data_IF_860903813766
#
_entry.id   IF_860903813766
#
_cell.length_a   1.000
_cell.length_b   1.000
_cell.length_c   1.000
_cell.angle_alpha   90.00
_cell.angle_beta   90.00
_cell.angle_gamma   90.00
#
_symmetry.space_group_name_H-M   'P 1'
#
loop_
_entity.id
_entity.type
_entity.pdbx_description
1 polymer ?
#
# COMPACT_ATOMS: atom_id res chain seq x y z
N UNK A 1 2.91 37.59 -7.04
CA UNK A 1 3.45 36.07 -8.37
C UNK A 1 2.67 35.60 -8.49
N UNK A 2 1.79 35.48 -9.89
CA UNK A 2 0.70 34.44 -10.16
C UNK A 2 1.43 33.34 -11.26
N UNK A 3 1.88 32.31 -10.57
CA UNK A 3 2.44 31.22 -10.60
C UNK A 3 1.67 30.39 -11.89
N UNK A 4 0.66 30.97 -12.59
CA UNK A 4 0.00 30.31 -13.96
C UNK A 4 0.20 30.65 -15.22
N UNK A 5 0.78 32.33 -14.64
CA UNK A 5 1.12 33.36 -15.96
C UNK A 5 2.80 32.77 -16.32
N UNK A 6 3.49 32.01 -15.54
CA UNK A 6 4.76 31.21 -16.25
C UNK A 6 4.32 30.07 -17.27
N UNK A 7 5.07 30.38 -18.39
CA UNK A 7 5.19 29.69 -19.41
C UNK A 7 5.40 27.90 -19.11
N UNK A 8 5.08 27.29 -20.13
CA UNK A 8 4.88 25.95 -19.47
C UNK A 8 6.18 25.63 -19.14
N UNK A 9 7.29 25.54 -19.81
CA UNK A 9 8.41 25.26 -19.95
C UNK A 9 9.09 25.41 -18.20
N UNK A 10 8.73 26.93 -17.68
CA UNK A 10 8.94 27.36 -16.38
C UNK A 10 8.31 26.58 -15.64
N UNK A 11 7.25 26.13 -15.40
CA UNK A 11 6.30 25.19 -14.42
C UNK A 11 6.88 24.05 -14.58
N UNK A 12 7.43 23.06 -15.50
CA UNK A 12 7.57 22.25 -15.88
C UNK A 12 9.03 22.24 -15.32
N UNK A 13 9.69 22.78 -14.98
CA UNK A 13 11.15 22.76 -14.46
C UNK A 13 11.04 22.80 -12.95
N UNK A 14 9.95 24.01 -12.42
CA UNK A 14 9.76 23.30 -11.02
C UNK A 14 8.92 22.18 -10.43
N UNK A 15 8.26 21.83 -11.45
CA UNK A 15 7.44 20.89 -11.07
C UNK A 15 8.41 19.08 -10.74
N UNK A 16 9.78 19.37 -11.80
CA UNK A 16 10.44 18.34 -11.84
C UNK A 16 11.29 18.48 -10.55
N UNK A 17 11.85 19.60 -9.88
CA UNK A 17 12.11 20.37 -8.61
C UNK A 17 11.93 19.54 -7.67
N UNK A 18 10.49 20.12 -7.79
CA UNK A 18 9.48 19.86 -6.75
C UNK A 18 9.35 18.31 -6.41
N UNK A 19 9.03 17.45 -7.17
CA UNK A 19 8.91 15.86 -7.46
C UNK A 19 10.13 15.43 -7.09
N UNK A 20 11.20 15.96 -7.47
CA UNK A 20 12.63 15.41 -7.23
C UNK A 20 13.02 15.77 -5.35
N UNK A 21 12.27 16.80 -4.85
CA UNK A 21 12.23 17.42 -3.54
C UNK A 21 11.10 16.12 -2.63
N UNK A 22 10.27 15.72 -3.20
CA UNK A 22 9.26 14.65 -2.62
C UNK A 22 9.87 13.48 -2.01
N UNK A 23 10.88 12.99 -2.50
CA UNK A 23 10.91 11.53 -2.21
C UNK A 23 11.59 11.76 -0.56
N UNK A 24 12.23 12.77 -0.24
CA UNK A 24 12.78 13.18 1.14
C UNK A 24 11.32 13.39 2.40
N UNK A 25 10.21 13.51 2.10
CA UNK A 25 9.30 14.15 3.20
C UNK A 25 7.94 13.93 2.92
N UNK A 26 8.07 12.50 3.13
CA UNK A 26 6.35 11.94 3.57
C UNK A 26 6.78 11.70 5.46
N UNK A 27 5.89 12.87 5.48
CA UNK A 27 5.75 13.24 7.09
C UNK A 27 5.56 11.76 7.89
N UNK A 28 6.81 11.16 8.17
CA UNK A 28 6.84 9.93 9.20
C UNK A 28 6.31 10.25 10.51
N UNK A 29 6.64 11.77 11.30
CA UNK A 29 5.60 12.39 12.28
C UNK A 29 3.85 12.65 12.23
N UNK A 30 3.73 12.43 10.95
CA UNK A 30 1.87 12.59 10.79
C UNK A 30 1.44 10.87 11.37
N UNK A 31 2.20 10.42 11.31
CA UNK A 31 1.73 9.08 11.89
C UNK A 31 2.21 8.40 13.09
N UNK A 32 2.81 9.34 13.88
CA UNK A 32 3.04 9.14 14.90
C UNK A 32 1.60 8.98 16.12
N UNK A 33 0.68 10.10 15.22
CA UNK A 33 -0.47 10.18 15.41
C UNK A 33 -1.66 8.34 16.03
N UNK A 34 -1.09 7.46 14.35
CA UNK A 34 -2.00 6.35 15.07
C UNK A 34 -1.27 5.67 15.98
N UNK A 35 0.09 5.71 16.60
CA UNK A 35 0.72 5.22 17.94
C UNK A 35 0.18 6.08 19.01
N UNK A 36 0.14 6.95 19.02
CA UNK A 36 -0.42 8.14 20.31
C UNK A 36 -2.09 7.83 20.28
N UNK A 37 -2.74 7.19 19.38
CA UNK A 37 -4.28 7.40 19.39
C UNK A 37 -4.01 5.70 20.24
N UNK A 38 -3.34 4.96 20.12
CA UNK A 38 -3.07 4.26 21.37
C UNK A 38 -2.66 4.12 22.42
N UNK A 39 -2.27 5.29 22.83
CA UNK A 39 -1.55 5.86 24.05
C UNK A 39 -1.71 7.40 24.74
N UNK A 40 -2.53 8.02 23.99
CA UNK A 40 -2.15 9.59 25.07
C UNK A 40 -3.93 10.41 24.75
N UNK A 41 -4.54 10.63 25.58
CA UNK A 41 -5.72 11.10 25.72
C UNK A 41 -5.46 12.49 26.17
N UNK A 42 -3.97 12.98 26.11
CA UNK A 42 -3.64 14.09 26.72
C UNK A 42 -2.06 14.69 26.23
N UNK A 43 -1.96 14.53 24.94
CA UNK A 43 -0.51 14.70 24.63
C UNK A 43 -0.58 16.33 23.74
N UNK A 44 0.63 17.00 23.85
CA UNK A 44 0.21 18.71 23.06
C UNK A 44 0.22 18.27 21.12
N UNK A 45 -0.70 19.15 21.27
CA UNK A 45 -0.60 19.60 19.80
C UNK A 45 0.71 19.76 19.03
N UNK A 46 1.23 19.04 18.35
CA UNK A 46 2.34 19.43 17.20
C UNK A 46 1.24 19.55 15.77
N UNK A 47 1.81 20.79 15.49
CA UNK A 47 1.53 21.10 13.88
C UNK A 47 1.84 19.84 13.15
N UNK A 48 0.78 19.33 12.34
CA UNK A 48 1.09 18.32 10.87
C UNK A 48 2.17 19.14 9.93
N UNK A 49 3.33 18.17 10.23
CA UNK A 49 4.53 17.98 9.09
C UNK A 49 3.70 18.31 7.80
N UNK A 50 3.42 19.25 7.42
CA UNK A 50 3.18 19.80 5.89
C UNK A 50 3.87 19.14 4.46
N UNK A 51 2.99 17.71 3.96
CA UNK A 51 3.30 17.22 3.05
C UNK A 51 4.31 17.95 1.71
N UNK A 52 5.15 18.63 1.52
CA UNK A 52 6.03 19.28 0.65
C UNK A 52 5.53 19.31 -0.63
N UNK A 53 5.10 20.33 -1.38
CA UNK A 53 4.37 20.70 -2.09
C UNK A 53 3.02 19.97 -2.63
N UNK A 54 2.58 19.47 -1.64
CA UNK A 54 0.79 18.83 -1.67
C UNK A 54 -0.43 20.04 -2.13
N UNK A 55 0.37 21.23 -1.61
CA UNK A 55 -0.47 22.67 -1.77
C UNK A 55 -0.45 22.60 -3.85
N UNK A 56 0.54 22.27 -4.51
CA UNK A 56 0.38 22.18 -5.96
C UNK A 56 -0.82 20.98 -6.45
N UNK A 57 -0.81 19.57 -5.88
CA UNK A 57 -1.64 18.64 -5.94
C UNK A 57 -2.91 19.16 -5.67
N UNK A 58 -3.47 20.84 -4.94
CA UNK A 58 -4.71 20.45 -4.74
C UNK A 58 -4.92 22.38 -4.85
N UNK A 59 -4.38 23.17 -5.75
CA UNK A 59 -4.50 24.03 -5.71
C UNK A 59 -5.49 24.69 -7.11
N UNK A 60 -5.32 23.93 -8.03
CA UNK A 60 -6.04 24.38 -9.00
C UNK A 60 -6.47 23.38 -10.10
N UNK A 61 -7.20 23.05 -11.28
CA UNK A 61 -7.58 21.96 -11.79
C UNK A 61 -6.33 21.76 -12.95
N UNK A 62 -5.73 22.50 -13.61
CA UNK A 62 -4.15 22.91 -14.52
C UNK A 62 -3.16 22.32 -13.96
N UNK A 63 -3.07 22.79 -12.36
CA UNK A 63 -1.91 22.49 -11.70
C UNK A 63 -1.81 20.22 -11.34
N UNK A 64 -3.07 20.16 -10.97
CA UNK A 64 -3.59 19.13 -10.73
C UNK A 64 -3.48 18.19 -11.76
N UNK A 65 -3.82 18.64 -13.44
CA UNK A 65 -3.76 17.78 -14.23
C UNK A 65 -2.10 17.64 -14.72
N UNK A 66 -1.48 19.02 -14.71
CA UNK A 66 -0.08 18.43 -15.05
C UNK A 66 1.13 18.09 -13.99
N UNK A 67 0.72 18.21 -12.58
CA UNK A 67 2.19 17.79 -11.61
C UNK A 67 1.54 16.61 -10.49
N UNK A 68 0.22 16.13 -10.74
CA UNK A 68 0.08 15.04 -9.93
C UNK A 68 0.25 13.82 -10.24
N UNK A 69 0.16 13.33 -11.53
CA UNK A 69 0.92 12.36 -11.95
C UNK A 69 2.50 12.52 -11.60
N UNK A 70 3.07 13.39 -11.97
CA UNK A 70 4.52 13.44 -11.74
C UNK A 70 5.15 13.57 -10.00
N UNK A 71 3.95 13.62 -9.51
CA UNK A 71 4.18 13.70 -7.79
C UNK A 71 3.98 11.91 -7.49
N UNK A 72 2.72 11.62 -7.01
CA UNK A 72 2.48 10.24 -7.31
C UNK A 72 3.23 9.86 -7.51
N UNK A 73 4.13 9.23 -8.95
CA UNK A 73 5.52 8.59 -9.47
C UNK A 73 6.38 8.31 -8.16
N UNK A 74 6.38 9.71 -7.67
CA UNK A 74 8.08 10.23 -6.77
C UNK A 74 7.66 9.75 -5.52
N UNK A 75 6.17 9.60 -4.70
CA UNK A 75 6.46 9.65 -3.09
C UNK A 75 6.03 8.14 -2.95
N UNK A 76 6.89 8.36 -1.95
CA UNK A 76 7.50 7.40 -1.01
C UNK A 76 6.61 7.17 -0.15
N UNK A 77 5.37 6.14 0.00
CA UNK A 77 4.31 6.17 0.94
C UNK A 77 4.76 4.97 1.89
N UNK A 78 4.73 5.14 3.57
CA UNK A 78 5.29 4.18 4.60
C UNK A 78 4.04 3.32 4.79
N UNK A 79 4.22 2.27 5.10
CA UNK A 79 3.40 1.26 4.81
C UNK A 79 1.99 1.28 5.68
N UNK A 80 2.17 1.84 7.13
CA UNK A 80 0.79 2.75 8.14
C UNK A 80 -0.10 3.35 6.75
N UNK A 81 0.47 3.77 6.78
CA UNK A 81 -0.18 5.36 5.52
C UNK A 81 -1.20 4.69 3.99
N UNK A 82 -0.68 3.40 3.69
CA UNK A 82 -1.21 2.99 2.26
C UNK A 82 -2.11 2.88 2.03
N UNK A 83 -3.42 2.48 3.36
CA UNK A 83 -4.87 2.12 3.23
C UNK A 83 -5.36 3.73 2.46
N UNK A 84 -4.86 4.62 3.65
CA UNK A 84 -5.66 5.72 3.41
C UNK A 84 -5.09 6.87 2.39
N UNK A 85 -4.04 6.46 1.60
CA UNK A 85 -3.58 7.09 0.93
C UNK A 85 -3.58 5.88 -0.77
N UNK A 86 -4.31 5.33 -0.54
CA UNK A 86 -4.72 4.76 -1.74
C UNK A 86 -6.23 5.01 -2.10
N UNK A 87 -7.04 4.94 -0.91
CA UNK A 87 -7.97 5.97 -1.11
C UNK A 87 -8.42 7.02 -1.12
N UNK A 88 -7.68 7.46 -1.08
CA UNK A 88 -7.44 9.37 -1.51
C UNK A 88 -6.98 9.37 -2.84
N UNK A 89 -6.00 8.91 -2.98
CA UNK A 89 -5.34 9.09 -5.09
C UNK A 89 -5.33 8.44 -5.67
N UNK A 90 -5.68 6.70 -5.55
CA UNK A 90 -5.62 5.70 -6.36
C UNK A 90 -7.09 5.36 -6.49
N UNK A 91 -8.21 5.64 -5.19
CA UNK A 91 -9.36 5.24 -5.85
C UNK A 91 -10.18 6.25 -6.55
N UNK A 92 -10.18 6.34 -7.48
CA UNK A 92 -11.39 6.97 -8.24
C UNK A 92 -11.71 5.81 -9.65
N UNK A 93 -13.28 5.68 -9.68
CA UNK A 93 -13.85 5.44 -10.74
C UNK A 93 -14.29 6.49 -11.12
N UNK A 94 -13.15 7.33 -11.88
CA UNK A 94 -13.72 8.49 -11.88
C UNK A 94 -14.92 8.40 -13.45
N UNK A 95 -15.95 8.88 -12.90
CA UNK A 95 -16.80 8.74 -14.15
C UNK A 95 -16.72 9.69 -15.06
N UNK A 96 -15.64 10.74 -14.66
CA UNK A 96 -14.76 11.70 -15.80
C UNK A 96 -13.69 11.01 -16.03
N UNK A 97 -13.13 10.44 -17.25
CA UNK A 97 -11.93 10.02 -17.69
C UNK A 97 -10.46 10.43 -17.11
N UNK A 98 -10.48 11.56 -16.31
CA UNK A 98 -8.99 12.48 -15.69
C UNK A 98 -8.42 11.70 -15.00
N UNK A 99 -7.40 11.09 -14.99
CA UNK A 99 -6.46 10.98 -13.83
C UNK A 99 -5.50 10.36 -13.56
N UNK A 100 -5.92 9.34 -13.43
CA UNK A 100 -5.63 7.90 -12.86
C UNK A 100 -4.67 7.39 -14.05
N UNK A 101 -3.22 7.51 -14.05
CA UNK A 101 -2.39 6.70 -14.87
C UNK A 101 -2.51 4.88 -14.59
N UNK A 102 -2.88 4.15 -15.87
CA UNK A 102 -2.61 2.28 -15.30
C UNK A 102 -1.27 2.15 -15.16
N UNK A 103 -0.31 3.31 -15.44
CA UNK A 103 1.20 2.37 -15.76
C UNK A 103 1.94 3.80 -15.01
N UNK A 104 0.96 3.92 -14.01
CA UNK A 104 1.76 4.56 -13.09
C UNK A 104 2.56 3.88 -12.00
N UNK A 105 3.51 4.42 -11.03
CA UNK A 105 4.22 4.05 -9.95
C UNK A 105 3.99 4.44 -8.64
N UNK A 106 4.57 3.29 -7.48
CA UNK A 106 4.07 3.39 -6.30
C UNK A 106 5.45 2.98 -5.48
N UNK A 107 6.23 3.88 -4.95
CA UNK A 107 6.95 3.49 -3.86
C UNK A 107 6.48 3.45 -2.25
N UNK A 108 6.64 2.14 -1.66
CA UNK A 108 6.17 2.20 -0.70
C UNK A 108 7.29 1.80 -0.01
N UNK A 109 7.62 2.61 1.16
CA UNK A 109 8.67 2.44 2.40
C UNK A 109 8.53 1.55 3.26
N UNK A 110 9.12 0.60 3.37
CA UNK A 110 9.34 -0.49 4.08
C UNK A 110 9.61 -0.51 5.72
N UNK A 111 9.20 -0.46 7.17
CA UNK A 111 10.07 -0.53 7.55
C UNK A 111 9.50 -1.56 8.83
N UNK A 112 10.44 -1.71 9.65
CA UNK A 112 10.46 -3.25 10.85
C UNK A 112 9.24 -3.09 11.60
N UNK A 113 9.34 -2.22 12.23
CA UNK A 113 8.25 -1.30 13.10
C UNK A 113 6.96 -1.24 12.22
N UNK A 114 6.85 -0.87 11.50
CA UNK A 114 5.62 -0.91 10.33
C UNK A 114 4.93 -2.25 9.72
N UNK A 115 5.75 -3.20 10.07
CA UNK A 115 4.94 -4.80 9.14
C UNK A 115 4.04 -5.67 10.24
N UNK A 116 4.25 -4.96 11.58
CA UNK A 116 3.35 -5.46 12.65
C UNK A 116 2.24 -5.52 12.59
N UNK A 117 1.14 -6.22 12.21
CA UNK A 117 -0.25 -6.48 11.95
C UNK A 117 -0.85 -5.04 11.27
N UNK A 118 -0.16 -4.69 9.82
CA UNK A 118 -0.55 -4.13 8.91
C UNK A 118 -1.67 -4.99 7.70
N UNK A 119 -3.01 -4.48 7.42
CA UNK A 119 -3.59 -5.11 6.85
C UNK A 119 -3.02 -4.52 5.15
N UNK A 120 -2.81 -5.54 4.05
CA UNK A 120 -2.39 -4.75 2.52
C UNK A 120 -3.53 -5.45 2.20
N UNK A 121 -4.69 -6.01 2.42
CA UNK A 121 -5.61 -6.07 1.72
C UNK A 121 -5.66 -5.39 0.35
N UNK A 122 -5.97 -4.12 0.38
CA UNK A 122 -6.11 -2.84 -0.67
C UNK A 122 -4.84 -2.94 -1.49
N UNK A 123 -3.84 -3.13 -1.05
CA UNK A 123 -2.88 -3.10 -1.81
C UNK A 123 -2.72 -4.25 -2.86
N UNK A 124 -3.45 -5.57 -2.48
CA UNK A 124 -3.34 -7.07 -3.54
C UNK A 124 -4.55 -6.17 -4.62
N UNK A 125 -5.59 -5.87 -3.87
CA UNK A 125 -6.65 -5.80 -5.03
C UNK A 125 -6.64 -4.31 -5.62
N UNK A 126 -5.54 -3.36 -5.38
CA UNK A 126 -4.74 -2.95 -6.48
C UNK A 126 -3.98 -3.31 -7.54
N UNK A 127 -3.47 -4.07 -7.31
CA UNK A 127 -2.26 -4.96 -8.17
C UNK A 127 -3.17 -5.56 -8.78
N UNK A 128 -4.05 -6.40 -8.70
CA UNK A 128 -5.30 -7.30 -9.30
C UNK A 128 -6.20 -6.67 -10.29
N UNK A 129 -5.87 -5.29 -10.10
CA UNK A 129 -6.85 -4.72 -11.00
C UNK A 129 -6.00 -3.82 -11.51
N UNK A 130 -5.15 -3.39 -11.06
CA UNK A 130 -3.73 -2.84 -12.51
C UNK A 130 -2.61 -3.73 -12.20
N UNK A 131 -2.30 -4.73 -13.31
CA UNK A 131 -1.44 -5.58 -13.00
C UNK A 131 -0.10 -4.84 -13.51
N UNK A 132 -0.41 -3.71 -14.68
CA UNK A 132 0.83 -3.04 -14.86
C UNK A 132 1.66 -1.96 -14.13
N UNK A 133 1.10 -1.83 -13.38
CA UNK A 133 1.08 -0.36 -12.29
C UNK A 133 2.11 -0.88 -11.37
N UNK A 134 3.70 -0.33 -11.53
CA UNK A 134 4.43 -1.16 -10.64
C UNK A 134 4.55 -0.36 -9.35
N UNK A 135 4.67 -1.06 -8.59
CA UNK A 135 4.99 -0.87 -6.71
C UNK A 135 6.09 -1.63 -7.02
N UNK A 136 6.96 -0.93 -6.27
CA UNK A 136 8.28 -0.53 -5.37
C UNK A 136 8.38 -0.57 -3.94
N UNK A 137 8.89 -1.54 -3.73
CA UNK A 137 9.45 -1.59 -2.26
C UNK A 137 10.78 -0.93 -2.29
N UNK A 138 10.85 0.03 -0.99
CA UNK A 138 11.93 0.83 -0.88
C UNK A 138 12.38 0.28 0.68
N UNK A 139 13.29 -0.31 1.25
CA UNK A 139 13.50 -0.35 2.55
C UNK A 139 15.00 -0.14 3.13
N UNK A 140 15.10 0.06 4.45
CA UNK A 140 16.86 0.06 5.08
C UNK A 140 17.12 -0.80 5.03
N UNK A 141 18.69 -1.34 5.19
CA UNK A 141 19.35 -2.25 5.48
C UNK A 141 19.10 -3.12 6.85
N UNK A 142 18.25 -2.87 7.36
CA UNK A 142 18.08 -4.10 8.74
C UNK A 142 17.09 -4.89 8.32
N UNK A 143 16.27 -4.47 7.13
CA UNK A 143 15.13 -5.16 6.35
C UNK A 143 16.00 -6.64 5.59
N UNK A 144 15.44 -7.80 5.99
CA UNK A 144 16.41 -9.04 5.49
C UNK A 144 15.51 -8.72 3.87
N UNK A 145 16.24 -8.90 2.55
CA UNK A 145 15.87 -8.45 1.19
C UNK A 145 15.22 -9.78 1.10
N UNK A 146 15.16 -11.01 1.37
CA UNK A 146 14.13 -11.84 1.11
C UNK A 146 13.01 -11.92 2.16
N UNK A 147 12.31 -11.14 2.51
CA UNK A 147 11.23 -10.75 3.36
C UNK A 147 10.59 -9.89 2.11
N UNK A 148 11.46 -8.87 1.90
CA UNK A 148 10.82 -8.15 0.42
C UNK A 148 10.30 -9.09 -0.68
N UNK A 149 11.48 -9.82 -1.11
CA UNK A 149 11.23 -10.74 -2.28
C UNK A 149 9.59 -11.35 -2.10
N UNK A 150 9.53 -12.17 -0.81
CA UNK A 150 8.70 -13.03 -0.58
C UNK A 150 7.47 -11.99 -0.35
N UNK A 151 7.27 -10.95 0.37
CA UNK A 151 6.31 -9.55 -0.32
C UNK A 151 6.05 -9.26 -1.43
N UNK A 152 7.05 -9.10 -2.39
CA UNK A 152 7.15 -8.88 -3.74
C UNK A 152 5.87 -10.09 -4.82
N UNK A 153 6.56 -11.36 -4.16
CA UNK A 153 6.45 -12.36 -4.40
C UNK A 153 4.55 -12.75 -4.15
N UNK A 154 4.39 -12.40 -3.31
CA UNK A 154 2.21 -12.56 -2.79
C UNK A 154 1.69 -11.54 -3.81
N UNK A 155 1.90 -9.85 -4.17
CA UNK A 155 2.00 -8.87 -4.64
C UNK A 155 1.40 -9.19 -5.97
N UNK A 156 2.79 -10.17 -6.49
CA UNK A 156 2.60 -10.54 -8.10
C UNK A 156 2.13 -11.70 -8.67
N UNK A 157 1.73 -12.59 -7.31
CA UNK A 157 0.90 -13.90 -7.32
C UNK A 157 -0.15 -13.95 -8.65
N UNK A 158 0.22 -14.21 -9.68
CA UNK A 158 -1.06 -14.44 -10.79
C UNK A 158 -1.32 -16.22 -10.96
N UNK A 159 -1.64 -16.48 -10.08
CA UNK A 159 -2.56 -17.83 -10.00
C UNK A 159 -3.69 -17.47 -9.76
N UNK A 160 -4.98 -17.96 -11.01
CA UNK A 160 -6.32 -17.78 -10.98
C UNK A 160 -6.95 -17.85 -10.15
N UNK A 161 -6.34 -19.17 -9.00
CA UNK A 161 -7.39 -19.22 -7.58
C UNK A 161 -7.08 -18.22 -6.69
N UNK A 162 -5.99 -17.40 -6.66
CA UNK A 162 -5.18 -16.76 -5.43
C UNK A 162 -6.44 -15.34 -6.03
N UNK A 163 -6.03 -14.69 -6.99
CA UNK A 163 -6.84 -13.77 -8.04
C UNK A 163 -8.30 -13.77 -8.09
N UNK A 164 -8.95 -14.50 -8.28
CA UNK A 164 -10.20 -14.88 -7.80
C UNK A 164 -10.72 -14.64 -6.22
N UNK A 165 -9.96 -15.30 -5.52
CA UNK A 165 -10.11 -15.05 -4.28
C UNK A 165 -9.83 -13.56 -3.41
N UNK A 166 -9.13 -12.60 -4.21
CA UNK A 166 -9.10 -11.05 -3.97
C UNK A 166 -10.19 -10.51 -4.74
N UNK A 167 -10.22 -10.78 -5.95
CA UNK A 167 -11.11 -10.16 -6.89
C UNK A 167 -12.78 -10.58 -6.11
N UNK A 168 -13.26 -11.72 -5.40
CA UNK A 168 -14.22 -11.94 -5.29
C UNK A 168 -14.64 -11.80 -3.79
N UNK A 169 -13.31 -10.97 -3.28
CA UNK A 169 -13.45 -10.82 -1.58
C UNK A 169 -13.54 -11.95 -0.65
N UNK A 170 -13.30 -12.84 -1.15
CA UNK A 170 -13.11 -14.29 -0.26
C UNK A 170 -12.28 -13.88 1.19
N UNK A 171 -11.11 -13.51 0.79
CA UNK A 171 -10.37 -12.66 1.95
C UNK A 171 -10.81 -11.57 2.01
N UNK A 172 -10.90 -11.86 3.40
CA UNK A 172 -11.25 -10.32 4.32
C UNK A 172 -9.99 -9.21 4.91
N UNK A 173 -8.93 -9.82 5.44
CA UNK A 173 -7.58 -9.21 5.18
C UNK A 173 -6.83 -10.44 4.97
N UNK A 174 -5.80 -9.51 4.91
CA UNK A 174 -3.70 -9.69 4.63
C UNK A 174 -3.29 -9.34 5.94
N UNK A 175 -2.76 -9.73 6.96
CA UNK A 175 -2.63 -9.02 7.61
C UNK A 175 -0.97 -9.57 8.12
N UNK A 176 0.14 -8.27 7.29
CA UNK A 176 1.32 -9.10 8.23
C UNK A 176 2.20 -8.77 9.62
N UNK A 177 2.92 -9.70 9.73
CA UNK A 177 3.89 -9.55 11.04
C UNK A 177 5.01 -9.50 10.95
N UNK A 178 5.77 -9.77 11.88
CA UNK A 178 7.41 -9.76 11.87
C UNK A 178 7.67 -10.89 10.98
N UNK A 179 7.25 -12.09 10.89
CA UNK A 179 7.98 -13.10 10.34
C UNK A 179 6.60 -14.13 9.88
N UNK A 180 5.34 -13.28 9.76
CA UNK A 180 4.47 -14.20 9.59
C UNK A 180 3.30 -13.45 8.47
N UNK A 181 2.58 -14.13 7.70
CA UNK A 181 1.59 -13.50 7.17
C UNK A 181 0.13 -14.05 7.34
N UNK A 182 -0.51 -13.46 7.81
CA UNK A 182 -1.66 -14.08 8.30
C UNK A 182 -2.85 -13.39 6.87
N UNK A 183 -3.91 -14.49 6.74
CA UNK A 183 -4.35 -14.39 5.68
C UNK A 183 -6.13 -15.06 6.30
N UNK A 184 -6.93 -13.92 6.06
CA UNK A 184 -8.39 -13.54 7.06
C UNK A 184 -9.41 -14.39 5.68
N UNK A 185 -10.02 -15.79 5.78
CA UNK A 185 -10.77 -15.52 4.82
C UNK A 185 -12.48 -15.63 5.59
N UNK A 186 -13.13 -15.52 4.82
CA UNK A 186 -14.71 -15.48 5.44
C UNK A 186 -15.19 -17.12 5.95
N UNK A 187 -16.22 -16.90 6.58
CA UNK A 187 -15.99 -18.13 7.05
C UNK A 187 -17.10 -19.59 6.07
N UNK A 188 -17.95 -18.66 5.39
CA UNK A 188 -18.64 -19.79 4.01
C UNK A 188 -17.62 -20.13 3.14
N UNK A 189 -16.59 -19.59 3.06
CA UNK A 189 -15.38 -20.04 2.19
C UNK A 189 -14.31 -20.87 2.54
N UNK A 190 -14.24 -21.08 4.27
CA UNK A 190 -13.15 -21.52 4.67
C UNK A 190 -13.32 -22.79 5.00
N UNK A 191 -12.47 -23.99 4.40
CA UNK A 191 -12.40 -25.22 4.38
C UNK A 191 -12.51 -26.12 6.55
N UNK A 192 -12.68 -26.96 6.57
CA UNK A 192 -13.29 -27.62 7.76
C UNK A 192 -11.81 -27.27 8.38
N UNK A 193 -10.51 -27.26 8.02
CA UNK A 193 -9.61 -27.24 8.60
C UNK A 193 -9.62 -26.17 8.96
N UNK A 194 -9.55 -24.89 7.95
CA UNK A 194 -9.40 -23.86 8.83
C UNK A 194 -10.08 -23.05 9.82
N UNK A 195 -11.26 -23.66 10.25
CA UNK A 195 -12.39 -23.46 11.29
C UNK A 195 -11.66 -24.22 13.05
N UNK A 196 -10.70 -24.85 12.74
CA UNK A 196 -10.16 -25.21 14.05
C UNK A 196 -9.24 -23.91 14.95
N UNK A 197 -10.04 -24.07 15.75
CA UNK A 197 -9.29 -22.97 16.58
C UNK A 197 -7.89 -23.40 17.18
N UNK A 198 -7.13 -24.49 17.63
CA UNK A 198 -6.50 -24.91 18.04
C UNK A 198 -5.72 -25.60 17.17
N UNK A 199 -3.86 -25.55 17.08
CA UNK A 199 -2.87 -26.36 16.12
C UNK A 199 -3.63 -26.69 14.32
N UNK A 200 -3.60 -25.65 14.27
CA UNK A 200 -3.82 -25.52 12.86
C UNK A 200 -2.37 -25.76 11.52
N UNK A 201 -3.40 -26.96 11.57
CA UNK A 201 -2.09 -27.73 10.19
C UNK A 201 -2.98 -27.55 9.12
N UNK A 202 -1.98 -26.69 8.30
CA UNK A 202 -1.76 -26.18 6.41
C UNK A 202 -1.29 -27.51 6.07
N UNK A 203 -2.52 -28.06 5.51
CA UNK A 203 -2.21 -29.53 4.29
C UNK A 203 -1.21 -28.65 3.58
N UNK A 204 -0.06 -29.36 3.44
CA UNK A 204 1.20 -29.71 2.52
C UNK A 204 1.16 -29.33 1.46
N UNK A 205 0.21 -29.52 0.39
CA UNK A 205 -0.38 -29.15 -0.75
C UNK A 205 -0.97 -28.14 -0.86
N UNK A 206 -1.59 -27.46 0.10
CA UNK A 206 -2.49 -26.40 -0.14
C UNK A 206 -1.95 -24.94 -0.54
N UNK A 207 -0.95 -24.26 -0.06
CA UNK A 207 0.15 -23.08 -0.70
C UNK A 207 0.06 -23.48 -2.20
N UNK A 208 0.74 -24.23 -2.78
CA UNK A 208 1.12 -24.59 -4.13
C UNK A 208 -0.31 -24.62 -4.79
N UNK A 209 -1.80 -24.98 -4.36
CA UNK A 209 -3.24 -24.39 -5.01
C UNK A 209 -3.14 -22.69 -4.83
N UNK A 210 -2.41 -22.17 -4.31
CA UNK A 210 -2.70 -20.85 -3.89
C UNK A 210 -1.38 -20.08 -4.85
N UNK A 211 -0.10 -20.61 -5.11
CA UNK A 211 0.63 -19.82 -5.93
C UNK A 211 1.61 -19.28 -4.87
N UNK A 212 1.44 -19.65 -3.33
CA UNK A 212 1.78 -19.05 -2.23
C UNK A 212 3.60 -19.60 -1.66
N UNK A 213 4.06 -20.60 -2.07
CA UNK A 213 5.09 -21.06 -1.97
C UNK A 213 5.84 -20.46 -2.06
N UNK A 214 6.08 -19.48 -2.89
CA UNK A 214 7.24 -18.37 -3.68
C UNK A 214 7.27 -17.18 -2.33
N UNK A 215 6.45 -16.93 -1.41
CA UNK A 215 6.79 -15.79 -0.42
C UNK A 215 7.62 -16.41 0.34
N UNK A 216 7.99 -17.47 0.44
CA UNK A 216 9.05 -17.23 1.61
C UNK A 216 10.11 -16.27 1.60
N UNK A 217 10.77 -15.82 2.56
CA UNK A 217 10.80 -16.98 4.15
C UNK A 217 9.24 -16.80 5.03
N UNK A 218 8.31 -15.90 4.27
CA UNK A 218 6.91 -15.71 5.47
C UNK A 218 6.45 -16.63 5.93
N UNK A 219 6.29 -16.92 6.76
CA UNK A 219 5.41 -18.00 7.49
C UNK A 219 3.91 -17.77 7.55
N UNK A 220 2.90 -18.58 6.23
CA UNK A 220 1.82 -18.27 6.22
C UNK A 220 0.91 -18.93 7.26
N UNK A 221 0.21 -18.16 7.53
CA UNK A 221 -1.15 -18.44 8.62
C UNK A 221 -2.38 -18.64 7.85
N UNK A 222 -3.02 -19.18 8.08
CA UNK A 222 -5.03 -18.66 7.80
C UNK A 222 -5.64 -18.16 9.22
N UNK A 223 -6.48 -17.73 8.87
CA UNK A 223 -7.27 -17.09 9.92
C UNK A 223 -9.26 -17.08 9.39
N UNK A 224 -10.31 -17.11 9.98
CA UNK A 224 -11.22 -17.08 9.72
C UNK A 224 -12.36 -15.92 10.16
N UNK A 225 -12.55 -15.51 9.21
CA UNK A 225 -13.64 -14.19 9.52
C UNK A 225 -15.29 -14.29 9.52
N UNK A 226 -15.85 -14.71 10.99
CA UNK A 226 -16.62 -15.21 11.44
C UNK A 226 -17.98 -13.86 11.20
N UNK A 227 -17.61 -12.65 10.95
CA UNK A 227 -18.51 -11.97 10.55
C UNK A 227 -19.31 -11.51 9.95
#
# INVERSE_FOLDING_TARGET
FRFLDLPGELRNRIYEYAAASTYRYFPTATFHNEQKRKRRRNAPTSLPDNIAFMGLTQASVQLRSEFRNLWLNQVRVPLCALDSFLTLFMTTIPKRKTGFDKNGSLRIWLRRTELNDRNIIRLLKHRVRFPDFDIRFEYPPDLPTARVDGLRALLDNSHPRWIGWVKRNIISSVRLRLASIVIVVKERHAPAWMKKTSGMVIPLAYLPTLGLENASPWRITFGVDYS
#
